data_IF_203328838319
#
_entry.id   IF_203328838319
#
_cell.length_a   1.000
_cell.length_b   1.000
_cell.length_c   1.000
_cell.angle_alpha   90.00
_cell.angle_beta   90.00
_cell.angle_gamma   90.00
#
_symmetry.space_group_name_H-M   'P 1'
#
loop_
_entity.id
_entity.type
_entity.pdbx_description
1 polymer ?
#
# COMPACT_ATOMS: atom_id res chain seq x y z
N UNK A 1 6.29 35.03 36.97
CA UNK A 1 6.46 33.03 37.08
C UNK A 1 5.39 32.76 36.07
N UNK A 2 3.96 33.17 36.25
CA UNK A 2 2.70 33.12 34.57
C UNK A 2 3.34 32.92 33.13
N UNK A 3 3.78 33.84 33.24
CA UNK A 3 4.72 34.34 31.64
C UNK A 3 5.00 32.83 31.18
N UNK A 4 6.19 32.80 32.19
CA UNK A 4 7.25 31.76 32.16
C UNK A 4 6.55 30.14 31.80
N UNK A 5 5.42 29.87 32.14
CA UNK A 5 4.90 28.86 32.32
C UNK A 5 4.00 28.94 31.34
N UNK A 6 3.69 29.93 30.51
CA UNK A 6 2.66 30.30 29.48
C UNK A 6 3.57 29.69 28.20
N UNK A 7 5.21 30.46 27.93
CA UNK A 7 5.89 30.39 27.59
C UNK A 7 6.30 28.91 27.13
N UNK A 8 6.35 28.32 28.38
CA UNK A 8 6.68 26.88 28.19
C UNK A 8 5.63 25.74 27.95
N UNK A 9 4.29 26.15 28.03
CA UNK A 9 3.19 25.24 27.63
C UNK A 9 3.02 25.67 25.73
N UNK A 10 3.11 27.27 25.59
CA UNK A 10 2.98 27.53 23.74
C UNK A 10 4.15 26.67 23.19
N UNK A 11 5.13 26.73 23.70
CA UNK A 11 6.32 26.22 23.77
C UNK A 11 6.07 24.87 23.21
N UNK A 12 5.25 23.80 23.71
CA UNK A 12 5.35 22.32 24.33
C UNK A 12 4.39 21.93 22.90
N UNK A 13 3.25 22.72 23.20
CA UNK A 13 1.90 22.41 21.98
C UNK A 13 2.81 22.84 20.36
N UNK A 14 3.74 24.06 20.20
CA UNK A 14 4.03 23.93 19.18
C UNK A 14 4.98 22.83 18.45
N UNK A 15 5.36 22.84 19.61
CA UNK A 15 6.69 21.57 19.39
C UNK A 15 6.12 19.73 18.60
N UNK A 16 4.91 19.70 19.86
CA UNK A 16 4.15 18.59 19.39
C UNK A 16 3.46 18.97 18.20
N UNK A 17 2.88 19.37 17.76
CA UNK A 17 2.45 20.06 16.04
C UNK A 17 3.42 19.82 15.33
N UNK A 18 4.90 20.29 15.60
CA UNK A 18 5.74 20.05 14.67
C UNK A 18 6.15 18.12 14.48
N UNK A 19 6.23 17.66 15.68
CA UNK A 19 6.56 16.18 15.42
C UNK A 19 5.41 15.29 14.92
N UNK A 20 3.90 16.06 15.66
CA UNK A 20 2.75 15.58 14.64
C UNK A 20 2.65 15.40 13.25
N UNK A 21 3.34 16.81 12.64
CA UNK A 21 3.02 17.06 11.36
C UNK A 21 4.03 16.01 10.83
N UNK A 22 5.43 15.69 11.06
CA UNK A 22 6.43 15.29 10.25
C UNK A 22 6.42 13.88 10.42
N UNK A 23 5.96 13.05 11.37
CA UNK A 23 5.32 11.45 11.71
C UNK A 23 4.13 11.61 10.46
N UNK A 24 3.20 12.33 10.31
CA UNK A 24 2.21 12.24 9.04
C UNK A 24 2.75 12.49 7.77
N UNK A 25 3.73 13.18 7.31
CA UNK A 25 4.32 13.13 6.51
C UNK A 25 5.26 12.55 6.04
N UNK A 26 5.90 11.75 7.01
CA UNK A 26 7.35 11.44 6.26
C UNK A 26 7.22 10.01 6.70
N UNK A 27 6.01 9.10 7.09
CA UNK A 27 5.72 8.02 7.42
C UNK A 27 5.32 7.13 6.52
N UNK A 28 4.16 7.75 5.63
CA UNK A 28 3.94 6.77 4.29
C UNK A 28 5.32 6.64 2.99
N UNK A 29 6.11 7.54 2.88
CA UNK A 29 7.60 7.28 1.85
C UNK A 29 8.53 6.48 2.67
N UNK A 30 8.50 6.56 4.29
CA UNK A 30 9.48 5.04 5.28
C UNK A 30 9.05 3.96 4.65
N UNK A 31 7.25 3.74 4.75
CA UNK A 31 6.74 2.27 4.60
C UNK A 31 6.84 1.95 3.28
N UNK A 32 6.83 2.80 2.08
CA UNK A 32 7.02 2.60 0.51
C UNK A 32 8.29 2.40 0.60
N UNK A 33 9.67 2.74 0.91
CA UNK A 33 10.32 2.31 0.75
C UNK A 33 10.67 0.72 1.02
N UNK A 34 10.60 0.62 2.53
CA UNK A 34 10.52 -0.50 3.37
C UNK A 34 9.69 -2.06 2.18
N UNK A 35 9.05 -1.41 1.42
CA UNK A 35 8.18 -1.90 0.41
C UNK A 35 9.06 -2.76 -0.65
N UNK A 36 9.55 -1.33 -0.95
CA UNK A 36 10.66 -1.62 -2.14
C UNK A 36 11.58 -2.77 -2.11
N UNK A 37 12.57 -2.60 -0.44
CA UNK A 37 13.40 -3.49 -0.02
C UNK A 37 12.45 -5.07 0.01
N UNK A 38 11.78 -5.07 0.84
CA UNK A 38 10.98 -6.28 0.34
C UNK A 38 10.79 -7.15 -0.40
N UNK A 39 10.19 -6.31 -1.75
CA UNK A 39 10.28 -6.89 -3.24
C UNK A 39 11.73 -7.33 -3.65
N UNK A 40 12.33 -6.39 -3.71
CA UNK A 40 13.76 -7.02 -4.17
C UNK A 40 14.77 -7.68 -3.70
N UNK A 41 14.56 -7.51 -2.09
CA UNK A 41 14.78 -9.09 -1.57
C UNK A 41 14.28 -10.48 -1.96
N UNK A 42 12.94 -11.01 -2.42
CA UNK A 42 12.27 -11.47 -2.94
C UNK A 42 12.17 -12.11 -4.41
N UNK A 43 12.31 -11.22 -5.10
CA UNK A 43 12.63 -11.03 -6.76
C UNK A 43 14.12 -11.59 -6.91
N UNK A 44 15.14 -11.36 -5.54
CA UNK A 44 16.68 -11.47 -5.74
C UNK A 44 16.56 -13.21 -5.40
N UNK A 45 15.74 -13.77 -4.45
CA UNK A 45 15.98 -14.67 -3.56
C UNK A 45 15.04 -15.70 -4.78
N UNK A 46 14.12 -15.38 -5.87
CA UNK A 46 13.33 -16.01 -7.09
C UNK A 46 15.05 -16.22 -8.15
N UNK A 47 15.37 -15.30 -8.19
CA UNK A 47 16.49 -15.46 -9.43
C UNK A 47 17.38 -16.38 -8.52
N UNK A 48 18.07 -16.09 -7.51
CA UNK A 48 18.76 -17.33 -6.84
C UNK A 48 18.71 -18.57 -6.97
N UNK A 49 17.28 -18.56 -7.02
CA UNK A 49 16.64 -20.18 -6.92
C UNK A 49 16.01 -20.45 -8.11
N UNK A 50 16.51 -20.04 -9.36
CA UNK A 50 16.23 -20.05 -10.55
C UNK A 50 14.32 -20.08 -10.97
N UNK A 51 14.03 -18.88 -10.34
CA UNK A 51 12.46 -18.83 -10.16
C UNK A 51 12.44 -18.51 -11.64
N UNK A 52 11.85 -18.54 -12.44
CA UNK A 52 11.48 -17.55 -13.93
C UNK A 52 10.18 -16.71 -13.72
N UNK A 53 10.31 -16.01 -12.84
CA UNK A 53 8.93 -14.98 -12.72
C UNK A 53 8.55 -14.45 -13.81
N UNK A 54 9.17 -14.08 -15.09
CA UNK A 54 9.07 -13.55 -16.28
C UNK A 54 7.90 -13.98 -16.54
N UNK A 55 8.25 -15.05 -16.88
CA UNK A 55 7.35 -16.22 -17.85
C UNK A 55 5.89 -16.29 -16.95
N UNK A 56 5.45 -15.76 -15.70
CA UNK A 56 4.59 -15.41 -15.21
C UNK A 56 4.18 -14.11 -14.82
N UNK A 57 4.57 -13.32 -15.01
CA UNK A 57 4.06 -11.85 -15.09
C UNK A 57 4.13 -11.61 -16.92
N UNK A 58 4.67 -12.39 -17.53
CA UNK A 58 4.42 -12.14 -19.21
C UNK A 58 5.60 -10.80 -19.57
N UNK A 59 6.31 -10.57 -19.11
CA UNK A 59 7.01 -9.55 -19.14
C UNK A 59 8.43 -10.13 -20.39
N UNK A 60 8.54 -8.81 -21.11
CA UNK A 60 9.57 -9.27 -22.42
C UNK A 60 10.80 -9.35 -21.42
N UNK A 61 11.84 -10.05 -21.67
CA UNK A 61 13.21 -10.48 -21.19
C UNK A 61 14.45 -9.47 -21.22
N UNK A 62 14.40 -8.50 -22.16
CA UNK A 62 15.34 -7.53 -22.37
C UNK A 62 14.94 -6.19 -21.13
N UNK A 63 13.85 -6.26 -21.23
CA UNK A 63 13.11 -4.95 -20.39
C UNK A 63 13.19 -5.09 -18.91
N UNK A 64 14.19 -6.37 -18.30
CA UNK A 64 13.48 -6.42 -17.01
C UNK A 64 14.60 -5.78 -15.68
N UNK A 65 13.23 -5.46 -14.87
CA UNK A 65 13.90 -5.08 -13.72
C UNK A 65 14.51 -5.76 -13.07
N UNK A 66 16.09 -5.58 -12.94
CA UNK A 66 17.01 -5.76 -11.89
C UNK A 66 16.54 -5.73 -10.63
N UNK A 67 16.67 -6.64 -9.39
CA UNK A 67 16.99 -6.74 -8.29
C UNK A 67 17.61 -5.42 -7.58
N UNK A 68 19.11 -5.21 -8.48
CA UNK A 68 19.76 -4.02 -7.99
C UNK A 68 19.16 -2.86 -8.76
N UNK A 69 18.16 -3.04 -9.09
CA UNK A 69 17.73 -1.53 -10.19
C UNK A 69 16.41 -1.40 -8.97
N UNK A 70 15.60 -2.13 -8.30
CA UNK A 70 14.55 -2.34 -7.53
C UNK A 70 15.12 -1.64 -5.78
N UNK A 71 16.54 -2.43 -5.52
CA UNK A 71 17.02 -1.84 -4.34
C UNK A 71 17.38 -0.25 -4.57
N UNK A 72 17.89 0.37 -5.82
CA UNK A 72 18.24 1.40 -6.31
C UNK A 72 17.25 2.74 -5.95
N UNK A 73 15.95 2.52 -6.41
CA UNK A 73 14.89 2.94 -6.41
C UNK A 73 14.50 3.05 -4.47
N UNK A 74 14.89 1.92 -4.25
CA UNK A 74 14.36 1.78 -2.93
C UNK A 74 15.02 2.85 -2.00
N UNK A 75 16.54 2.62 -2.06
CA UNK A 75 17.15 3.58 -1.93
C UNK A 75 17.42 4.91 -1.56
N UNK A 76 16.76 5.23 -3.19
CA UNK A 76 16.63 6.80 -3.94
C UNK A 76 15.50 7.38 -2.98
N UNK A 77 14.50 6.48 -2.48
CA UNK A 77 13.21 7.00 -1.86
C UNK A 77 13.80 7.08 -0.20
N UNK A 78 14.59 6.27 0.12
CA UNK A 78 14.30 6.44 1.73
C UNK A 78 15.69 7.65 2.03
N UNK A 79 16.59 8.03 0.96
CA UNK A 79 17.87 9.06 1.48
C UNK A 79 16.80 10.13 0.68
N UNK A 80 16.35 10.35 -0.16
CA UNK A 80 15.08 11.83 -0.18
C UNK A 80 14.52 12.18 1.16
N UNK A 81 13.49 10.25 1.49
CA UNK A 81 12.44 11.26 2.56
C UNK A 81 13.63 11.44 3.92
N UNK A 82 14.80 10.81 4.52
CA UNK A 82 15.91 11.38 4.94
C UNK A 82 15.83 12.93 5.01
N UNK A 83 16.91 12.78 3.83
CA UNK A 83 16.80 14.78 3.95
C UNK A 83 15.44 15.79 3.42
N UNK A 84 14.66 15.26 3.23
CA UNK A 84 13.50 16.30 3.33
C UNK A 84 12.75 16.11 4.60
N UNK A 85 13.10 15.21 5.52
CA UNK A 85 12.44 15.11 7.05
C UNK A 85 13.29 15.96 8.24
N UNK A 86 14.83 15.63 7.57
CA UNK A 86 15.60 16.52 8.29
C UNK A 86 15.86 18.30 7.98
N UNK A 87 15.62 18.20 6.64
CA UNK A 87 15.22 19.76 6.21
C UNK A 87 14.12 20.30 6.85
N UNK A 88 12.90 19.55 6.59
CA UNK A 88 11.66 19.56 7.45
C UNK A 88 12.06 20.22 8.72
N UNK A 89 12.68 19.43 9.69
CA UNK A 89 12.75 19.59 11.38
C UNK A 89 13.42 21.05 11.36
N UNK A 90 14.69 21.42 10.69
CA UNK A 90 15.22 22.39 10.89
C UNK A 90 14.82 23.47 10.19
N UNK A 91 14.18 23.81 8.79
CA UNK A 91 12.83 24.73 8.55
C UNK A 91 12.15 25.01 9.08
N UNK A 92 11.30 23.82 10.00
CA UNK A 92 9.59 24.32 10.51
C UNK A 92 9.99 24.02 12.41
N UNK A 93 11.27 23.40 12.67
CA UNK A 93 11.31 23.14 13.87
C UNK A 93 12.50 24.35 14.85
N UNK A 94 13.63 24.67 14.07
CA UNK A 94 14.47 25.32 14.68
C UNK A 94 14.24 26.97 13.62
N UNK A 95 14.51 27.02 12.63
CA UNK A 95 13.70 28.09 12.16
C UNK A 95 12.30 29.15 11.41
N UNK A 96 11.65 28.12 11.87
CA UNK A 96 10.57 28.63 11.76
C UNK A 96 9.53 29.07 10.43
N UNK A 97 10.18 28.39 9.77
CA UNK A 97 9.87 28.71 8.38
C UNK A 97 8.94 27.85 7.80
N UNK A 98 7.62 28.20 7.38
CA UNK A 98 6.40 27.50 7.50
C UNK A 98 6.48 26.78 6.06
N UNK A 99 6.44 28.14 4.81
CA UNK A 99 6.37 27.28 3.40
C UNK A 99 7.26 27.02 2.96
N UNK A 100 8.72 27.35 3.12
CA UNK A 100 9.93 26.59 2.76
C UNK A 100 9.70 24.76 2.91
N UNK A 101 9.46 24.60 4.49
CA UNK A 101 9.50 23.35 4.99
C UNK A 101 8.29 22.78 4.49
N UNK A 102 7.04 23.67 4.07
CA UNK A 102 6.40 22.91 3.24
C UNK A 102 6.06 22.50 1.74
N UNK A 103 7.20 23.70 1.11
CA UNK A 103 7.09 22.85 0.10
C UNK A 103 8.41 22.01 -0.28
N UNK A 104 9.42 21.92 0.60
CA UNK A 104 10.03 20.26 0.74
C UNK A 104 9.57 19.51 0.58
N UNK A 105 8.35 19.61 1.43
CA UNK A 105 7.63 18.09 1.86
C UNK A 105 6.31 18.22 0.29
N UNK A 106 6.48 18.88 -0.54
CA UNK A 106 5.16 18.75 -1.69
C UNK A 106 6.46 18.06 -2.91
N UNK A 107 7.47 18.79 -2.63
CA UNK A 107 8.77 18.47 -3.88
C UNK A 107 9.08 16.74 -3.58
N UNK A 108 9.11 16.15 -2.04
CA UNK A 108 9.10 14.62 -1.80
C UNK A 108 7.67 13.42 -2.65
N UNK A 109 6.73 14.55 -2.54
CA UNK A 109 5.50 14.00 -2.56
C UNK A 109 4.82 14.01 -4.55
N UNK A 110 5.68 15.02 -4.90
CA UNK A 110 5.47 15.49 -5.99
C UNK A 110 6.65 14.74 -7.33
N UNK A 111 7.95 16.27 -6.97
CA UNK A 111 9.14 15.79 -7.77
C UNK A 111 9.21 14.00 -8.00
N UNK A 112 9.57 13.16 -6.91
CA UNK A 112 10.11 12.22 -6.74
C UNK A 112 9.26 11.18 -7.65
N UNK A 113 8.12 11.53 -7.08
CA UNK A 113 7.16 9.98 -8.45
C UNK A 113 7.48 10.70 -9.67
N UNK A 114 7.45 11.68 -10.01
CA UNK A 114 7.44 12.51 -11.84
C UNK A 114 8.56 12.16 -11.91
N UNK A 115 9.88 12.50 -11.46
CA UNK A 115 11.43 11.99 -11.55
C UNK A 115 11.93 9.96 -11.73
N UNK A 116 11.09 9.42 -11.13
CA UNK A 116 10.96 8.21 -11.18
C UNK A 116 10.26 7.86 -12.54
N UNK A 117 9.17 8.39 -12.74
CA UNK A 117 8.00 7.99 -13.90
C UNK A 117 9.16 8.17 -15.10
N UNK A 118 9.35 9.34 -15.48
CA UNK A 118 10.30 9.79 -16.50
C UNK A 118 11.35 8.86 -16.58
N UNK A 119 12.12 8.71 -15.39
CA UNK A 119 12.97 7.55 -15.64
C UNK A 119 12.92 6.08 -16.33
N UNK A 120 11.97 5.75 -15.53
CA UNK A 120 11.56 3.84 -16.03
C UNK A 120 10.80 4.22 -17.39
N UNK A 121 10.30 5.17 -17.42
CA UNK A 121 9.57 5.64 -19.03
C UNK A 121 10.45 5.48 -19.84
N UNK A 122 11.80 6.16 -19.94
CA UNK A 122 13.25 6.40 -20.74
C UNK A 122 13.70 4.87 -21.04
N UNK A 123 14.32 4.05 -19.80
CA UNK A 123 14.73 3.12 -19.67
C UNK A 123 14.28 2.00 -19.51
N UNK A 124 12.91 1.80 -19.41
CA UNK A 124 12.44 0.73 -18.67
C UNK A 124 10.66 0.71 -19.33
N UNK A 125 10.93 0.93 -20.64
CA UNK A 125 9.55 1.17 -21.48
C UNK A 125 8.49 0.17 -21.21
N UNK A 126 8.94 -0.89 -22.06
CA UNK A 126 8.49 -1.76 -21.82
C UNK A 126 7.44 -2.25 -20.35
N UNK A 127 8.43 -2.34 -18.88
CA UNK A 127 7.58 -2.81 -18.03
C UNK A 127 7.09 -1.25 -17.33
N UNK A 128 7.16 -0.15 -17.75
CA UNK A 128 6.55 0.70 -17.49
C UNK A 128 4.96 0.80 -18.22
N UNK A 129 5.03 0.06 -19.83
CA UNK A 129 3.50 0.12 -19.98
C UNK A 129 3.23 -0.89 -19.72
N UNK A 130 3.93 -2.36 -19.19
CA UNK A 130 2.98 -3.21 -18.79
C UNK A 130 2.14 -3.05 -17.17
N UNK A 131 3.11 -2.35 -16.46
CA UNK A 131 2.00 -1.53 -15.02
C UNK A 131 1.45 -0.79 -15.26
N UNK A 132 0.89 0.41 -16.50
CA UNK A 132 0.15 0.59 -16.84
C UNK A 132 -0.92 0.26 -17.21
N UNK A 133 -0.76 -0.67 -18.14
CA UNK A 133 -1.62 -1.71 -18.50
C UNK A 133 -2.69 -2.24 -17.38
N UNK A 134 -1.40 -2.99 -16.47
CA UNK A 134 -2.71 -4.15 -15.50
C UNK A 134 -2.87 -2.90 -14.67
N UNK A 135 -2.64 -1.64 -14.22
CA UNK A 135 -3.18 -0.75 -13.49
C UNK A 135 -4.77 -0.19 -13.39
N UNK A 136 -4.43 -0.24 -15.21
CA UNK A 136 -5.86 0.43 -15.51
C UNK A 136 -6.74 -1.18 -16.13
N UNK A 137 -6.32 -2.04 -15.99
CA UNK A 137 -7.35 -3.41 -16.00
C UNK A 137 -7.75 -3.34 -14.39
N UNK A 138 -7.12 -3.38 -13.70
CA UNK A 138 -7.49 -3.35 -12.18
C UNK A 138 -8.61 -2.57 -12.16
N UNK A 139 -8.31 -0.92 -12.11
CA UNK A 139 -9.43 0.13 -12.22
C UNK A 139 -10.48 -0.33 -12.63
N UNK A 140 -10.59 -1.03 -14.10
CA UNK A 140 -11.68 -1.04 -14.83
C UNK A 140 -12.33 -2.27 -14.35
N UNK A 141 -11.61 -3.05 -13.25
CA UNK A 141 -12.19 -4.27 -13.23
C UNK A 141 -13.63 -4.73 -12.68
N UNK A 142 -14.45 -3.38 -12.01
CA UNK A 142 -15.55 -3.42 -11.73
C UNK A 142 -16.57 -3.63 -13.08
N UNK A 143 -15.82 -3.14 -14.26
CA UNK A 143 -16.73 -2.88 -15.98
C UNK A 143 -16.65 -3.96 -17.07
N UNK A 144 -15.22 -4.32 -16.44
CA UNK A 144 -14.35 -5.61 -17.37
C UNK A 144 -14.82 -7.14 -17.11
N UNK A 145 -15.31 -7.80 -18.57
CA UNK A 145 -16.07 -8.85 -18.22
C UNK A 145 -14.69 -10.22 -18.52
N UNK A 146 -13.46 -9.76 -18.94
CA UNK A 146 -12.68 -10.84 -19.30
C UNK A 146 -11.89 -11.79 -18.19
N UNK A 147 -11.53 -12.59 -18.48
CA UNK A 147 -11.03 -13.30 -16.52
C UNK A 147 -9.25 -12.66 -16.86
N UNK A 148 -9.37 -12.23 -15.38
CA UNK A 148 -8.29 -11.68 -14.51
C UNK A 148 -6.83 -12.24 -15.13
N UNK A 149 -5.89 -11.49 -15.57
CA UNK A 149 -4.80 -12.59 -15.38
C UNK A 149 -3.77 -12.13 -13.92
N UNK A 150 -2.90 -13.06 -13.86
CA UNK A 150 -2.12 -13.34 -12.73
C UNK A 150 -1.45 -12.17 -12.44
N UNK A 151 -0.83 -11.40 -13.35
CA UNK A 151 -0.48 -10.15 -13.33
C UNK A 151 -1.20 -9.23 -12.60
N UNK A 152 -2.42 -9.01 -12.80
CA UNK A 152 -3.94 -8.14 -12.59
C UNK A 152 -4.11 -8.20 -10.96
N UNK A 153 -4.02 -9.78 -10.80
CA UNK A 153 -4.03 -10.42 -9.29
C UNK A 153 -3.46 -10.37 -8.42
N UNK A 154 -2.14 -10.14 -8.61
CA UNK A 154 -0.92 -10.07 -8.13
C UNK A 154 -0.43 -8.65 -7.54
N UNK A 155 -0.59 -7.98 -8.92
CA UNK A 155 -0.93 -6.44 -8.54
C UNK A 155 -1.33 -5.83 -7.66
N UNK A 156 -3.29 -6.00 -7.89
CA UNK A 156 -3.82 -6.20 -6.74
C UNK A 156 -3.76 -6.52 -5.85
N UNK A 157 -3.22 -7.52 -4.99
CA UNK A 157 -2.62 -7.91 -3.90
C UNK A 157 -1.66 -7.16 -2.98
N UNK A 158 -0.62 -6.66 -4.11
CA UNK A 158 0.59 -5.54 -3.74
C UNK A 158 0.05 -4.56 -3.11
N UNK A 159 -0.95 -3.49 -4.29
CA UNK A 159 -1.99 -2.88 -3.62
C UNK A 159 -2.48 -3.18 -2.55
N UNK A 160 -3.29 -3.40 -2.11
CA UNK A 160 -4.12 -4.12 -1.07
C UNK A 160 -3.15 -4.29 0.30
N UNK A 161 -1.94 -4.89 0.23
CA UNK A 161 -1.18 -4.02 1.07
C UNK A 161 -0.32 -3.21 1.71
N UNK A 162 -0.44 -1.99 0.30
CA UNK A 162 -0.22 -0.69 0.60
C UNK A 162 -1.47 0.25 0.94
N UNK A 163 -2.94 -0.21 0.70
CA UNK A 163 -3.31 0.33 1.11
C UNK A 163 -3.58 1.67 2.29
N UNK A 164 -3.02 1.31 3.01
CA UNK A 164 -2.78 2.74 4.37
C UNK A 164 -1.52 3.37 3.98
N UNK A 165 -0.75 2.91 3.38
CA UNK A 165 0.48 3.60 3.15
C UNK A 165 -0.15 4.79 1.80
N UNK A 166 -0.69 4.25 1.03
CA UNK A 166 -1.13 5.26 -0.01
C UNK A 166 -2.27 6.51 0.58
N UNK A 167 -3.30 5.59 1.07
CA UNK A 167 -4.01 6.37 1.86
C UNK A 167 -3.41 7.42 2.34
N UNK A 168 -2.84 7.25 3.42
CA UNK A 168 -1.48 8.46 4.43
C UNK A 168 -0.98 9.23 3.64
N UNK A 169 -0.61 8.73 2.30
CA UNK A 169 0.04 9.61 1.29
C UNK A 169 -0.60 10.65 0.80
N UNK A 170 -1.80 10.27 0.47
CA UNK A 170 -2.61 11.45 0.13
C UNK A 170 -3.15 12.60 1.27
N UNK A 171 -3.50 12.16 2.29
CA UNK A 171 -3.54 12.79 3.76
C UNK A 171 -2.40 13.69 4.15
N UNK A 172 -1.28 12.96 3.86
CA UNK A 172 -0.03 13.39 3.95
C UNK A 172 -0.12 14.87 2.78
N UNK A 173 -0.25 14.84 1.81
CA UNK A 173 -0.37 15.59 0.59
C UNK A 173 -1.67 16.64 1.04
N UNK A 174 -2.54 16.21 1.56
CA UNK A 174 -3.56 17.33 1.74
C UNK A 174 -3.13 18.55 2.88
N UNK A 175 -2.70 17.66 4.37
CA UNK A 175 -1.75 18.12 5.74
C UNK A 175 -1.20 19.18 4.45
N UNK A 176 -0.06 18.94 4.09
CA UNK A 176 0.83 20.24 3.14
C UNK A 176 0.28 21.06 2.36
N UNK A 177 -0.90 20.84 1.44
CA UNK A 177 -1.41 21.82 1.08
C UNK A 177 -2.58 22.67 1.69
N UNK A 178 -2.96 22.32 3.21
CA UNK A 178 -3.41 23.11 4.13
C UNK A 178 -2.30 23.82 4.84
N UNK A 179 -1.32 23.38 5.15
CA UNK A 179 -0.23 24.32 5.49
C UNK A 179 0.28 24.88 4.85
N UNK A 180 0.14 25.28 3.17
CA UNK A 180 0.32 26.42 2.22
C UNK A 180 -0.65 27.58 2.43
N UNK A 181 -2.24 27.35 3.19
CA UNK A 181 -2.49 28.26 3.50
C UNK A 181 -4.18 28.23 2.77
N UNK A 182 -4.63 27.24 2.43
CA UNK A 182 -6.01 26.62 1.24
C UNK A 182 -6.48 26.12 2.92
N UNK A 183 -7.55 26.85 3.36
CA UNK A 183 -8.54 26.72 4.00
C UNK A 183 -9.55 25.49 3.89
N UNK A 184 -10.18 24.72 5.18
CA UNK A 184 -11.08 23.58 4.95
C UNK A 184 -10.44 22.14 3.98
N UNK A 185 -9.49 22.02 3.62
CA UNK A 185 -8.86 20.63 2.87
C UNK A 185 -8.61 19.36 3.92
N UNK A 186 -8.06 19.78 5.28
CA UNK A 186 -7.77 18.80 6.21
C UNK A 186 -9.20 18.42 6.55
N UNK A 187 -10.09 19.12 6.61
CA UNK A 187 -11.63 18.66 7.26
C UNK A 187 -11.74 17.61 6.04
N UNK A 188 -11.83 17.31 4.84
CA UNK A 188 -12.01 16.65 3.65
C UNK A 188 -11.02 15.69 3.27
N UNK A 189 -10.02 15.63 3.86
CA UNK A 189 -8.67 14.47 3.54
C UNK A 189 -7.78 14.51 4.74
N UNK A 190 -8.42 14.87 5.61
CA UNK A 190 -7.26 14.56 6.93
C UNK A 190 -7.72 13.24 7.68
N UNK A 191 -6.65 12.93 8.67
CA UNK A 191 -6.67 11.12 9.42
C UNK A 191 -8.05 11.04 9.93
N UNK A 192 -9.28 12.17 10.10
CA UNK A 192 -9.98 12.04 10.95
C UNK A 192 -11.53 12.07 9.49
N UNK A 193 -10.58 11.84 8.09
CA UNK A 193 -11.70 12.06 7.02
C UNK A 193 -12.53 11.14 6.45
N UNK A 194 -13.60 10.99 5.99
CA UNK A 194 -14.55 10.08 5.22
C UNK A 194 -13.60 9.87 3.88
N UNK A 195 -12.99 10.57 3.42
CA UNK A 195 -12.34 10.69 2.31
C UNK A 195 -10.62 9.42 2.09
N UNK A 196 -10.33 9.85 3.78
CA UNK A 196 -8.99 8.62 4.26
C UNK A 196 -9.36 6.59 4.15
N UNK A 197 -11.08 7.24 4.45
CA UNK A 197 -11.33 5.77 4.38
C UNK A 197 -11.85 5.17 2.81
N UNK A 198 -12.31 5.77 2.39
CA UNK A 198 -12.54 5.08 1.20
C UNK A 198 -11.53 5.03 -0.06
N UNK A 199 -10.42 5.69 0.01
CA UNK A 199 -9.19 5.52 -0.16
C UNK A 199 -8.05 4.37 0.41
N UNK A 200 -8.86 3.85 1.70
CA UNK A 200 -7.91 2.72 2.00
C UNK A 200 -8.97 1.46 1.75
N UNK A 201 -10.41 1.65 1.67
CA UNK A 201 -10.92 0.51 0.95
C UNK A 201 -11.26 0.40 -0.25
N UNK A 202 -10.90 1.41 -1.41
CA UNK A 202 -10.70 1.49 -2.78
C UNK A 202 -10.01 -0.36 -3.09
N UNK A 203 -8.27 -0.23 -3.03
CA UNK A 203 -8.27 -1.21 -3.16
C UNK A 203 -8.46 -3.01 -2.35
N UNK A 204 -9.16 -2.97 -1.48
CA UNK A 204 -10.21 -4.21 -1.01
C UNK A 204 -11.28 -4.22 -1.93
N UNK A 205 -11.84 -3.00 -2.68
CA UNK A 205 -12.94 -3.27 -3.21
C UNK A 205 -12.35 -3.80 -4.59
N UNK A 206 -11.60 -3.50 -5.37
CA UNK A 206 -11.08 -3.75 -6.63
C UNK A 206 -10.82 -5.54 -6.53
N UNK A 207 -9.65 -5.52 -5.63
CA UNK A 207 -9.35 -6.51 -5.42
C UNK A 207 -10.64 -7.98 -4.92
N UNK A 208 -11.88 -7.46 -3.98
CA UNK A 208 -13.13 -8.41 -3.70
C UNK A 208 -13.80 -8.43 -5.56
N UNK A 209 -13.87 -7.69 -6.51
CA UNK A 209 -14.27 -8.00 -7.79
C UNK A 209 -13.43 -8.37 -8.60
N UNK A 210 -12.40 -8.77 -8.58
CA UNK A 210 -11.10 -9.46 -9.31
C UNK A 210 -11.61 -10.95 -8.66
N UNK A 211 -11.86 -11.09 -7.36
CA UNK A 211 -12.01 -12.54 -6.92
C UNK A 211 -13.21 -12.97 -7.34
N UNK A 212 -13.90 -12.08 -7.39
CA UNK A 212 -16.03 -12.37 -7.75
C UNK A 212 -15.47 -12.85 -9.52
N UNK A 213 -14.60 -12.37 -10.39
CA UNK A 213 -14.79 -12.30 -11.93
C UNK A 213 -13.95 -13.38 -11.58
N UNK A 214 -13.13 -13.77 -11.33
CA UNK A 214 -12.36 -15.35 -11.21
C UNK A 214 -13.08 -16.74 -10.67
N UNK A 215 -14.00 -16.48 -9.76
CA UNK A 215 -15.23 -17.14 -9.39
C UNK A 215 -15.86 -17.41 -10.70
N UNK A 216 -16.62 -16.62 -11.13
CA UNK A 216 -17.40 -16.58 -12.58
C UNK A 216 -16.97 -17.56 -13.29
N UNK A 217 -15.22 -17.16 -13.50
CA UNK A 217 -14.16 -17.84 -14.45
C UNK A 217 -14.61 -19.36 -14.10
N UNK A 218 -14.90 -19.88 -13.74
CA UNK A 218 -15.16 -21.38 -12.84
C UNK A 218 -14.16 -21.93 -11.95
N UNK A 219 -13.38 -20.70 -11.52
CA UNK A 219 -12.81 -20.81 -9.90
C UNK A 219 -13.40 -20.60 -8.90
N UNK A 220 -14.40 -21.79 -8.40
CA UNK A 220 -15.63 -21.49 -7.25
C UNK A 220 -14.40 -21.28 -5.85
N UNK A 221 -13.50 -21.89 -5.70
CA UNK A 221 -12.95 -21.58 -4.63
C UNK A 221 -12.76 -19.59 -4.42
N UNK A 222 -12.62 -19.19 -5.51
CA UNK A 222 -12.72 -17.46 -5.14
C UNK A 222 -13.44 -16.82 -4.70
N UNK A 223 -14.53 -17.22 -4.52
CA UNK A 223 -15.60 -16.99 -4.13
C UNK A 223 -15.29 -16.62 -2.67
N UNK A 224 -14.58 -17.51 -1.94
CA UNK A 224 -14.32 -17.23 -0.65
C UNK A 224 -13.16 -16.48 -0.65
N UNK A 225 -12.35 -16.47 -1.21
CA UNK A 225 -10.84 -15.29 -1.37
C UNK A 225 -11.82 -13.57 -1.66
N UNK A 226 -13.14 -14.04 -2.07
CA UNK A 226 -13.94 -12.56 -2.43
C UNK A 226 -14.37 -12.19 -1.15
N UNK A 227 -15.25 -12.96 -0.44
CA UNK A 227 -15.80 -13.14 0.90
C UNK A 227 -14.62 -12.37 2.49
N UNK A 228 -13.09 -13.27 2.10
CA UNK A 228 -12.07 -12.97 2.85
C UNK A 228 -11.54 -11.17 2.24
N UNK A 229 -11.82 -10.68 1.76
CA UNK A 229 -11.70 -9.34 0.98
C UNK A 229 -12.76 -8.73 1.51
N UNK A 230 -14.09 -9.50 1.59
CA UNK A 230 -15.05 -8.21 2.13
C UNK A 230 -15.24 -8.38 3.54
N UNK A 231 -14.56 -9.14 4.14
CA UNK A 231 -14.87 -9.15 5.43
C UNK A 231 -13.10 -8.37 5.70
N UNK A 232 -12.30 -8.33 5.19
CA UNK A 232 -11.10 -7.01 5.18
C UNK A 232 -11.61 -5.77 5.44
N UNK A 233 -12.23 -5.89 4.18
CA UNK A 233 -13.02 -4.46 4.19
C UNK A 233 -13.70 -3.61 5.22
N UNK A 234 -14.92 -4.64 5.80
CA UNK A 234 -15.61 -4.47 6.81
C UNK A 234 -14.37 -4.12 8.40
N UNK A 235 -13.35 -4.96 8.37
CA UNK A 235 -12.51 -4.75 8.97
C UNK A 235 -11.94 -3.35 9.23
N UNK A 236 -11.56 -2.87 8.19
CA UNK A 236 -10.84 -1.71 7.85
C UNK A 236 -12.17 -0.41 8.03
N UNK A 237 -13.43 -0.47 7.49
CA UNK A 237 -14.73 0.36 7.55
C UNK A 237 -14.18 0.24 9.02
N UNK A 238 -14.62 -0.12 9.85
CA UNK A 238 -15.14 -0.65 11.67
C UNK A 238 -13.95 0.34 12.38
N UNK A 239 -12.62 -0.17 12.08
CA UNK A 239 -11.79 0.53 12.19
C UNK A 239 -11.33 1.97 11.97
N UNK A 240 -11.42 2.51 10.80
CA UNK A 240 -11.74 3.74 10.66
C UNK A 240 -12.66 4.88 11.26
N UNK A 241 -13.90 3.84 11.53
CA UNK A 241 -14.81 4.23 12.28
C UNK A 241 -14.55 4.95 13.82
N UNK A 242 -13.43 4.43 14.54
CA UNK A 242 -12.82 4.73 15.62
C UNK A 242 -12.34 6.07 15.70
N UNK A 243 -11.70 6.54 14.55
CA UNK A 243 -10.89 8.22 13.94
C UNK A 243 -12.51 9.46 13.59
N UNK A 244 -13.59 8.43 13.62
CA UNK A 244 -14.56 9.27 12.47
C UNK A 244 -15.65 10.08 14.32
N UNK A 245 -15.89 8.91 14.90
CA UNK A 245 -16.72 8.91 16.64
C UNK A 245 -15.53 9.52 17.55
N UNK A 246 -16.18 10.89 18.05
CA UNK A 246 -15.31 11.50 18.98
C UNK A 246 -15.61 11.00 20.53
N UNK A 247 -16.59 10.10 20.71
CA UNK A 247 -17.07 10.21 21.89
C UNK A 247 -16.51 8.59 21.78
N UNK A 248 -15.08 8.55 22.95
CA UNK A 248 -14.56 7.22 23.54
C UNK A 248 -15.65 6.19 23.94
N UNK A 249 -16.56 6.67 24.85
CA UNK A 249 -17.48 5.87 25.59
C UNK A 249 -18.54 5.33 24.41
N UNK A 250 -18.82 5.68 23.71
CA UNK A 250 -19.92 5.23 22.14
C UNK A 250 -18.72 4.24 21.58
N UNK A 251 -18.01 4.48 21.26
CA UNK A 251 -16.67 3.28 20.44
C UNK A 251 -16.28 2.35 21.66
N UNK A 252 -16.40 2.41 22.68
CA UNK A 252 -15.98 0.78 23.68
C UNK A 252 -17.50 0.52 24.08
N UNK A 253 -18.68 1.02 23.55
CA UNK A 253 -19.71 -0.11 23.99
C UNK A 253 -20.42 -0.02 22.72
N UNK A 254 -20.63 0.26 21.89
CA UNK A 254 -21.11 -0.27 20.81
C UNK A 254 -20.30 -1.02 19.83
N UNK A 255 -19.08 -0.40 19.54
CA UNK A 255 -17.95 -0.80 18.38
C UNK A 255 -16.84 -1.81 18.77
N UNK A 256 -16.29 -1.27 19.65
CA UNK A 256 -15.39 -2.08 20.52
C UNK A 256 -15.63 -3.66 20.35
N UNK A 257 -16.35 -4.39 20.92
CA UNK A 257 -16.98 -5.97 21.04
C UNK A 257 -17.00 -6.65 19.47
N UNK A 258 -17.79 -5.92 18.48
CA UNK A 258 -17.49 -6.28 17.50
C UNK A 258 -16.40 -6.10 16.30
N UNK A 259 -15.72 -4.85 16.60
CA UNK A 259 -14.75 -4.68 16.19
C UNK A 259 -13.33 -5.85 16.41
N UNK A 260 -13.26 -6.26 17.46
CA UNK A 260 -12.15 -7.54 18.20
C UNK A 260 -12.53 -8.60 17.67
N UNK A 261 -14.15 -8.85 17.51
CA UNK A 261 -14.61 -10.12 16.85
C UNK A 261 -14.29 -10.17 15.56
N UNK A 262 -14.50 -9.28 14.65
CA UNK A 262 -14.15 -9.18 13.27
C UNK A 262 -12.72 -9.37 12.79
N UNK A 263 -11.86 -8.38 13.74
CA UNK A 263 -10.67 -8.49 13.70
C UNK A 263 -10.20 -10.05 13.65
N UNK A 264 -10.63 -11.11 14.85
CA UNK A 264 -10.07 -11.73 15.46
C UNK A 264 -10.42 -13.43 14.27
N UNK A 265 -11.84 -13.24 13.56
CA UNK A 265 -12.77 -13.81 12.57
C UNK A 265 -11.62 -13.81 11.43
N UNK A 266 -11.45 -12.45 10.57
CA UNK A 266 -10.65 -11.91 9.36
C UNK A 266 -8.87 -12.34 9.71
N UNK A 267 -8.57 -12.34 11.13
CA UNK A 267 -7.05 -12.82 11.14
C UNK A 267 -6.87 -14.27 11.03
N UNK A 268 -7.81 -15.15 11.67
CA UNK A 268 -7.95 -16.52 11.56
C UNK A 268 -8.32 -17.04 10.59
N UNK A 269 -9.50 -16.70 9.66
CA UNK A 269 -9.61 -17.01 8.21
C UNK A 269 -8.86 -16.45 6.94
N UNK A 270 -8.08 -15.39 7.22
CA UNK A 270 -6.61 -15.13 6.41
C UNK A 270 -5.47 -15.68 6.53
N UNK A 271 -5.47 -16.47 8.25
CA UNK A 271 -4.37 -17.19 7.88
C UNK A 271 -4.58 -18.64 7.62
N UNK A 272 -5.98 -19.40 7.72
CA UNK A 272 -6.00 -20.49 6.85
C UNK A 272 -6.26 -20.51 5.64
N UNK A 273 -6.85 -19.78 5.07
CA UNK A 273 -6.86 -19.06 3.52
C UNK A 273 -5.00 -19.30 2.93
N UNK A 274 -4.61 -18.73 4.21
CA UNK A 274 -2.81 -18.65 3.13
C UNK A 274 -2.12 -19.84 3.28
N UNK A 275 -2.22 -20.74 4.68
CA UNK A 275 -1.75 -21.57 4.63
C UNK A 275 -2.18 -22.94 3.84
N UNK A 276 -3.41 -23.25 3.61
CA UNK A 276 -4.09 -24.75 3.40
C UNK A 276 -4.05 -23.70 1.21
N UNK A 277 -4.74 -23.00 1.09
CA UNK A 277 -5.31 -22.44 -0.30
C UNK A 277 -3.99 -21.90 -0.89
N UNK A 278 -2.86 -20.82 -0.50
CA UNK A 278 -1.96 -19.80 -1.22
C UNK A 278 -0.49 -21.09 -1.28
N UNK A 279 -0.29 -21.06 -0.03
CA UNK A 279 0.84 -22.55 0.20
C UNK A 279 0.45 -24.01 0.35
N UNK A 280 -1.09 -24.40 -0.02
CA UNK A 280 -0.99 -25.41 0.08
C UNK A 280 -0.37 -26.49 0.53
N UNK A 281 -0.17 -26.03 2.21
CA UNK A 281 0.53 -26.80 3.16
C UNK A 281 -0.28 -27.81 3.70
N UNK A 282 -0.34 -28.42 4.02
CA UNK A 282 -0.96 -29.57 4.53
C UNK A 282 0.42 -30.20 5.82
N UNK A 283 -0.35 -30.26 7.09
CA UNK A 283 0.78 -30.13 8.12
C UNK A 283 1.39 -31.47 8.23
N UNK A 284 1.48 -32.77 7.15
CA UNK A 284 2.41 -33.50 7.01
C UNK A 284 3.15 -33.54 5.69
N UNK A 285 2.99 -32.74 5.11
CA UNK A 285 4.69 -32.33 4.40
C UNK A 285 5.58 -32.17 4.17
N UNK A 286 6.52 -32.76 4.73
CA UNK A 286 8.18 -32.57 4.33
C UNK A 286 8.41 -31.06 2.86
N UNK A 287 9.15 -30.39 3.33
CA UNK A 287 9.54 -30.00 2.03
C UNK A 287 10.13 -30.49 1.71
N UNK A 288 10.03 -30.99 0.05
CA UNK A 288 11.11 -31.76 -0.74
C UNK A 288 12.58 -30.78 -1.56
N UNK A 289 13.64 -31.34 -0.78
CA UNK A 289 14.81 -30.39 -0.88
C UNK A 289 15.34 -29.10 -2.52
N UNK A 290 14.04 -29.47 -3.37
CA UNK A 290 13.58 -28.55 -4.33
C UNK A 290 12.45 -28.71 -4.77
N UNK A 291 11.80 -27.19 -4.50
CA UNK A 291 10.49 -26.89 -4.93
C UNK A 291 10.12 -27.06 -6.20
N UNK A 292 9.78 -27.99 -6.87
CA UNK A 292 9.02 -27.75 -8.76
C UNK A 292 7.77 -27.31 -7.66
N UNK A 293 8.07 -26.02 -8.42
CA UNK A 293 6.39 -24.83 -8.64
C UNK A 293 5.32 -25.70 -9.65
N UNK A 294 4.79 -26.60 -9.14
CA UNK A 294 3.43 -27.39 -9.57
C UNK A 294 2.56 -26.10 -9.44
N UNK A 295 2.52 -24.90 -9.34
CA UNK A 295 1.20 -24.22 -9.84
C UNK A 295 0.53 -25.18 -10.89
N UNK A 296 -0.57 -25.37 -10.34
CA UNK A 296 -1.93 -25.87 -11.35
C UNK A 296 -2.28 -25.02 -12.65
N UNK A 297 -2.22 -23.57 -12.40
CA UNK A 297 -2.21 -22.20 -13.41
C UNK A 297 -1.37 -22.34 -14.44
N UNK A 298 -0.17 -22.96 -14.81
CA UNK A 298 0.85 -23.60 -15.62
C UNK A 298 0.26 -24.51 -16.19
N UNK A 299 0.12 -26.08 -15.92
CA UNK A 299 -0.44 -26.94 -17.07
C UNK A 299 -1.92 -26.86 -17.69
N UNK A 300 -2.80 -26.43 -17.21
CA UNK A 300 -3.67 -25.89 -18.67
C UNK A 300 -3.68 -25.45 -19.62
N UNK A 301 -2.80 -24.11 -19.13
CA UNK A 301 -3.08 -23.54 -20.80
C UNK A 301 -2.02 -23.83 -21.35
N UNK A 302 -0.70 -24.24 -21.01
CA UNK A 302 0.67 -25.46 -22.28
C UNK A 302 -0.51 -26.79 -22.70
N UNK A 303 -1.59 -27.20 -22.23
CA UNK A 303 -2.47 -28.38 -23.10
C UNK A 303 -3.36 -27.72 -24.26
N UNK A 304 -3.45 -26.92 -24.35
CA UNK A 304 -3.85 -26.44 -25.44
C UNK A 304 -3.64 -25.33 -26.60
N UNK A 305 -2.20 -25.70 -26.72
CA UNK A 305 -1.30 -24.71 -27.71
C UNK A 305 -0.13 -26.09 -28.34
N UNK A 306 -1.10 -26.87 -28.50
CA UNK A 306 -0.11 -28.24 -29.56
C UNK A 306 -1.87 -28.83 -30.53
#
# INVERSE_FOLDING_TARGET
MRWFVEIGQTADHTRRHVVNDAVAIFHPPFLLSLMIFGWGAVIETFQRHGVEYHCAFRIVDEDRLRPFDIFQLGICILVSSIYSFMGYIILRGFMNQLYMSTVLGIALYVLIPVAFSLYYRVHHRSSFQSLRETLHAILCALFAREKPSFREVFLANTITSMAKVFSDSISAMFLLIHLLGVPHVDAIFGPKSYAGLIFTCLPFILRLFLSLRLGYSGKTIQYWNALKHLMTMSVTVLSSLKFLIDDEKTWLAQFFYPWVTLVSLNTIVSFVWDVKVDWRMTLTRWIPPRPILRSKIFTEEQRHGT
#
